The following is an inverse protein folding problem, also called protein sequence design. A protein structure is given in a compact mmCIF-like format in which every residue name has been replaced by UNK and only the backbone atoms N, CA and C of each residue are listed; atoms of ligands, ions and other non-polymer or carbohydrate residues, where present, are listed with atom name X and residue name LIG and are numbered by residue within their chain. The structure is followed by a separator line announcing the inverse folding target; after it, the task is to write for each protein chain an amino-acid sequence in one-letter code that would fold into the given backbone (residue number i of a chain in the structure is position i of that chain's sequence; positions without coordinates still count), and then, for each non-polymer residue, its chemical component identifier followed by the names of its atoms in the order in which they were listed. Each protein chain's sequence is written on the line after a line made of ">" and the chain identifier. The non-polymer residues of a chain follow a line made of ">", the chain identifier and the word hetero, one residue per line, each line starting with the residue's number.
data_IF_796018325545
#
_entry.id   IF_796018325545
#
_cell.length_a   1.000
_cell.length_b   1.000
_cell.length_c   1.000
_cell.angle_alpha   90.00
_cell.angle_beta   90.00
_cell.angle_gamma   90.00
#
_symmetry.space_group_name_H-M   'P 1'
#
loop_
_entity.id
_entity.type
_entity.pdbx_description
1 polymer ?
2 non-polymer ?
3 non-polymer ?
4 water ?
#
# COMPACT_ATOMS: atom_id res chain seq x y z
N UNK A 1 -2.17 -13.49 -13.93
CA UNK A 1 -1.68 -14.86 -13.86
C UNK A 1 -0.43 -14.92 -12.99
N UNK A 2 -0.18 -16.07 -12.35
CA UNK A 2 1.09 -16.28 -11.64
C UNK A 2 1.54 -17.71 -11.90
N UNK A 3 2.84 -17.87 -12.17
CA UNK A 3 3.43 -19.17 -12.46
C UNK A 3 4.94 -19.07 -12.34
N UNK A 4 5.58 -20.22 -12.15
CA UNK A 4 7.03 -20.31 -12.13
C UNK A 4 7.51 -20.95 -13.41
N UNK A 5 8.55 -20.39 -14.02
CA UNK A 5 9.15 -21.01 -15.19
C UNK A 5 10.31 -21.87 -14.72
N UNK A 6 10.82 -22.72 -15.60
CA UNK A 6 11.89 -23.62 -15.25
C UNK A 6 11.39 -24.85 -14.50
N UNK A 7 12.16 -25.28 -13.50
CA UNK A 7 11.79 -26.44 -12.71
C UNK A 7 10.43 -26.22 -12.04
N UNK A 8 9.63 -27.28 -11.96
CA UNK A 8 8.34 -27.19 -11.31
C UNK A 8 8.51 -26.74 -9.87
N UNK A 9 7.65 -25.81 -9.45
CA UNK A 9 7.74 -25.26 -8.11
C UNK A 9 7.52 -26.35 -7.07
N UNK A 10 8.25 -26.26 -5.97
CA UNK A 10 8.28 -27.24 -4.90
C UNK A 10 7.97 -26.56 -3.59
N UNK A 11 7.51 -27.31 -2.57
CA UNK A 11 7.25 -26.70 -1.26
C UNK A 11 8.50 -26.04 -0.69
N UNK A 12 8.31 -24.90 -0.02
CA UNK A 12 9.45 -24.17 0.52
C UNK A 12 10.21 -24.98 1.57
N UNK A 13 9.64 -26.06 2.08
CA UNK A 13 10.39 -26.90 3.01
C UNK A 13 11.54 -27.61 2.29
N UNK A 14 11.38 -27.88 1.00
CA UNK A 14 12.38 -28.62 0.23
C UNK A 14 13.49 -27.73 -0.30
N UNK A 15 13.60 -26.49 0.16
CA UNK A 15 14.61 -25.58 -0.37
C UNK A 15 15.98 -25.87 0.22
N UNK A 16 17.02 -25.57 -0.57
CA UNK A 16 18.38 -25.59 -0.07
C UNK A 16 18.64 -24.30 0.70
N UNK A 17 18.80 -23.20 -0.02
CA UNK A 17 18.92 -21.86 0.57
C UNK A 17 17.53 -21.24 0.64
N UNK A 18 17.01 -21.04 1.86
CA UNK A 18 15.71 -20.41 2.03
C UNK A 18 15.71 -18.97 1.52
N UNK A 19 16.88 -18.33 1.43
CA UNK A 19 16.92 -16.97 0.93
C UNK A 19 16.91 -16.90 -0.60
N UNK A 20 17.13 -18.01 -1.30
CA UNK A 20 17.34 -17.99 -2.74
C UNK A 20 16.26 -18.68 -3.58
N UNK A 21 15.32 -19.41 -2.98
CA UNK A 21 14.36 -20.18 -3.78
C UNK A 21 13.06 -19.39 -4.00
N UNK A 22 13.16 -18.37 -4.83
CA UNK A 22 11.97 -17.61 -5.23
C UNK A 22 10.99 -18.50 -5.96
N UNK A 23 9.71 -18.35 -5.64
CA UNK A 23 8.67 -19.12 -6.27
C UNK A 23 8.36 -20.48 -5.65
N UNK A 24 8.93 -20.79 -4.49
CA UNK A 24 8.55 -22.04 -3.84
C UNK A 24 7.09 -21.95 -3.34
N UNK A 25 6.54 -23.10 -2.99
CA UNK A 25 5.13 -23.20 -2.63
C UNK A 25 4.96 -23.14 -1.11
N UNK A 26 4.01 -22.33 -0.66
CA UNK A 26 3.81 -22.09 0.77
C UNK A 26 2.93 -23.17 1.40
N UNK A 27 3.33 -23.64 2.57
CA UNK A 27 2.45 -24.49 3.37
C UNK A 27 1.22 -23.69 3.79
N UNK A 28 0.05 -24.15 3.40
CA UNK A 28 -1.19 -23.45 3.66
C UNK A 28 -1.72 -23.82 5.04
N UNK A 29 -2.02 -22.81 5.85
CA UNK A 29 -2.57 -22.99 7.19
C UNK A 29 -3.89 -22.23 7.28
N UNK A 30 -4.99 -22.97 7.38
CA UNK A 30 -6.30 -22.34 7.54
C UNK A 30 -6.38 -21.68 8.91
N UNK A 31 -6.98 -20.49 8.96
CA UNK A 31 -7.15 -19.76 10.20
C UNK A 31 -8.57 -19.24 10.33
N UNK A 32 -9.07 -19.21 11.57
CA UNK A 32 -10.42 -18.73 11.83
C UNK A 32 -10.45 -17.26 12.24
N UNK A 33 -9.30 -16.61 12.38
CA UNK A 33 -9.21 -15.21 12.80
C UNK A 33 -9.39 -14.30 11.60
N UNK A 34 -10.63 -14.14 11.23
CA UNK A 34 -11.05 -13.38 10.07
C UNK A 34 -11.51 -12.01 10.54
N UNK A 35 -11.14 -10.98 9.80
CA UNK A 35 -11.53 -9.61 10.08
C UNK A 35 -12.13 -9.03 8.81
N UNK A 36 -13.46 -8.94 8.73
CA UNK A 36 -14.06 -8.39 7.51
C UNK A 36 -13.59 -6.97 7.26
N UNK A 37 -13.41 -6.63 6.00
CA UNK A 37 -13.04 -5.29 5.59
C UNK A 37 -14.19 -4.71 4.78
N UNK A 38 -14.47 -3.44 5.00
CA UNK A 38 -15.56 -2.74 4.31
C UNK A 38 -15.02 -1.53 3.56
N UNK A 39 -15.85 -1.00 2.67
CA UNK A 39 -15.52 0.23 1.98
C UNK A 39 -15.52 1.42 2.93
N UNK A 40 -14.45 2.21 2.86
CA UNK A 40 -14.29 3.40 3.68
C UNK A 40 -15.15 4.51 3.10
N UNK A 41 -15.86 5.22 3.98
CA UNK A 41 -16.77 6.28 3.54
C UNK A 41 -16.06 7.63 3.56
N UNK A 44 -14.17 8.32 -1.20
CA UNK A 44 -15.44 8.39 -1.94
C UNK A 44 -15.37 7.67 -3.28
N UNK A 45 -14.22 7.07 -3.59
CA UNK A 45 -14.02 6.28 -4.80
C UNK A 45 -14.00 7.16 -6.06
N UNK A 46 -13.41 8.36 -5.94
CA UNK A 46 -13.34 9.32 -7.04
C UNK A 46 -11.96 9.25 -7.66
N UNK A 47 -11.91 8.84 -8.94
CA UNK A 47 -10.65 8.69 -9.66
C UNK A 47 -10.32 9.89 -10.53
N UNK A 48 -11.07 10.98 -10.43
CA UNK A 48 -10.70 12.18 -11.18
C UNK A 48 -9.32 12.67 -10.77
N UNK A 49 -8.94 12.42 -9.52
CA UNK A 49 -7.62 12.83 -9.04
C UNK A 49 -6.50 12.15 -9.83
N UNK A 50 -6.69 10.87 -10.15
CA UNK A 50 -5.67 10.15 -10.90
C UNK A 50 -5.66 10.54 -12.37
N UNK A 51 -6.83 10.88 -12.92
CA UNK A 51 -6.87 11.41 -14.28
C UNK A 51 -6.02 12.66 -14.39
N UNK A 52 -6.25 13.64 -13.52
CA UNK A 52 -5.46 14.87 -13.54
C UNK A 52 -3.98 14.59 -13.33
N UNK A 53 -3.67 13.63 -12.45
CA UNK A 53 -2.27 13.27 -12.19
C UNK A 53 -1.58 12.78 -13.46
N UNK A 54 -2.28 11.97 -14.26
CA UNK A 54 -1.69 11.50 -15.50
C UNK A 54 -1.44 12.66 -16.46
N UNK A 55 -2.45 13.51 -16.67
CA UNK A 55 -2.28 14.62 -17.62
C UNK A 55 -1.19 15.59 -17.17
N UNK A 56 -0.97 15.72 -15.85
CA UNK A 56 0.12 16.61 -15.44
C UNK A 56 1.49 16.07 -15.80
N UNK A 57 1.60 14.81 -16.23
CA UNK A 57 2.86 14.25 -16.71
C UNK A 57 3.02 14.39 -18.22
N UNK A 58 2.02 14.94 -18.91
CA UNK A 58 2.06 14.96 -20.38
C UNK A 58 3.33 15.63 -20.89
N UNK A 59 3.75 16.73 -20.27
CA UNK A 59 4.85 17.53 -20.80
C UNK A 59 6.23 16.95 -20.52
N UNK A 60 6.34 15.91 -19.69
CA UNK A 60 7.61 15.26 -19.46
C UNK A 60 8.53 15.96 -18.48
N UNK A 61 8.09 16.99 -17.80
CA UNK A 61 8.95 17.78 -16.92
C UNK A 61 8.47 17.82 -15.47
N UNK A 62 7.62 16.87 -15.06
CA UNK A 62 7.05 16.86 -13.70
C UNK A 62 7.22 15.48 -13.07
N UNK A 63 7.80 15.47 -11.86
CA UNK A 63 8.04 14.23 -11.14
C UNK A 63 7.45 14.30 -9.73
N UNK A 64 6.62 13.33 -9.38
CA UNK A 64 6.11 13.20 -8.03
C UNK A 64 7.05 12.31 -7.24
N UNK A 65 7.31 12.68 -5.98
CA UNK A 65 8.21 11.88 -5.17
C UNK A 65 7.75 11.80 -3.72
N UNK A 66 8.22 10.75 -3.06
CA UNK A 66 8.05 10.56 -1.62
C UNK A 66 9.35 9.99 -1.08
N UNK A 67 9.58 10.18 0.22
CA UNK A 67 10.76 9.68 0.91
C UNK A 67 10.42 8.49 1.80
N UNK A 68 11.36 7.57 1.93
CA UNK A 68 11.18 6.44 2.83
C UNK A 68 11.02 6.93 4.27
N UNK A 69 9.97 6.42 4.94
CA UNK A 69 9.80 6.65 6.36
C UNK A 69 9.23 7.98 6.76
N UNK A 70 9.09 8.95 5.86
CA UNK A 70 8.70 10.31 6.23
C UNK A 70 7.21 10.57 6.15
N UNK A 71 6.38 9.57 5.85
CA UNK A 71 4.95 9.74 5.88
C UNK A 71 4.38 9.38 7.23
N UNK A 72 3.09 9.67 7.43
CA UNK A 72 2.45 9.29 8.68
C UNK A 72 2.66 7.80 8.96
N UNK A 73 2.98 7.49 10.21
CA UNK A 73 3.19 6.13 10.69
C UNK A 73 4.44 5.48 10.12
N UNK A 74 5.40 6.25 9.61
CA UNK A 74 6.54 5.69 8.94
C UNK A 74 6.29 5.26 7.50
N UNK A 75 5.16 5.64 6.91
CA UNK A 75 4.89 5.29 5.52
C UNK A 75 5.71 6.21 4.59
N UNK A 76 5.61 5.99 3.28
CA UNK A 76 6.31 6.85 2.33
C UNK A 76 5.66 8.22 2.32
N UNK A 77 6.47 9.26 2.42
CA UNK A 77 5.92 10.59 2.31
C UNK A 77 6.97 11.66 2.49
N UNK A 78 6.50 12.87 2.73
CA UNK A 78 7.35 14.03 2.96
C UNK A 78 6.66 14.89 4.00
N UNK A 79 7.36 15.94 4.43
CA UNK A 79 6.81 16.95 5.31
C UNK A 79 6.05 18.05 4.56
N UNK A 80 5.88 17.93 3.24
CA UNK A 80 5.09 18.90 2.50
C UNK A 80 3.61 18.77 2.89
N UNK A 81 2.81 19.69 2.36
CA UNK A 81 1.38 19.65 2.52
C UNK A 81 0.63 19.09 1.33
N UNK A 82 1.32 18.66 0.29
CA UNK A 82 0.66 18.17 -0.92
C UNK A 82 0.13 16.76 -0.70
N UNK A 83 -1.17 16.57 -0.91
CA UNK A 83 -1.75 15.25 -1.07
C UNK A 83 -2.27 15.09 -2.48
N UNK A 84 -2.57 13.84 -2.86
CA UNK A 84 -3.10 13.62 -4.20
C UNK A 84 -4.46 14.27 -4.36
N UNK A 85 -5.21 14.43 -3.27
CA UNK A 85 -6.48 15.15 -3.34
C UNK A 85 -6.31 16.62 -3.71
N UNK A 86 -5.07 17.11 -3.82
CA UNK A 86 -4.81 18.53 -4.08
C UNK A 86 -4.38 18.79 -5.51
N UNK A 87 -4.88 18.00 -6.48
CA UNK A 87 -4.37 18.03 -7.84
C UNK A 87 -4.67 19.34 -8.57
N UNK A 88 -5.66 20.10 -8.14
CA UNK A 88 -5.94 21.38 -8.78
C UNK A 88 -5.05 22.48 -8.21
N UNK A 89 -4.81 22.46 -6.91
CA UNK A 89 -3.77 23.32 -6.34
C UNK A 89 -2.40 22.97 -6.91
N UNK A 90 -2.13 21.68 -7.06
CA UNK A 90 -0.84 21.24 -7.59
C UNK A 90 -0.67 21.71 -9.03
N UNK A 91 -1.69 21.48 -9.86
CA UNK A 91 -1.59 21.88 -11.27
C UNK A 91 -1.48 23.39 -11.42
N UNK A 92 -2.22 24.14 -10.60
CA UNK A 92 -2.11 25.60 -10.66
C UNK A 92 -0.69 26.04 -10.33
N UNK A 93 -0.06 25.43 -9.34
CA UNK A 93 1.30 25.82 -8.97
C UNK A 93 2.30 25.42 -10.05
N UNK A 94 2.12 24.24 -10.64
CA UNK A 94 3.01 23.78 -11.71
C UNK A 94 3.00 24.78 -12.86
N UNK A 95 1.81 25.22 -13.26
CA UNK A 95 1.70 26.14 -14.39
C UNK A 95 2.30 27.49 -14.06
N UNK A 96 2.03 28.02 -12.88
CA UNK A 96 2.64 29.28 -12.45
C UNK A 96 4.16 29.18 -12.49
N UNK A 97 4.72 28.10 -11.95
CA UNK A 97 6.17 27.95 -11.90
C UNK A 97 6.78 27.83 -13.29
N UNK A 98 6.10 27.13 -14.20
CA UNK A 98 6.62 26.95 -15.55
C UNK A 98 6.57 28.24 -16.34
N UNK A 99 5.44 28.95 -16.28
CA UNK A 99 5.28 30.19 -17.03
C UNK A 99 6.06 31.35 -16.42
N UNK A 100 6.63 31.19 -15.23
CA UNK A 100 7.56 32.17 -14.70
C UNK A 100 9.00 31.88 -15.10
N UNK A 101 9.32 30.64 -15.45
CA UNK A 101 10.66 30.27 -15.89
C UNK A 101 10.87 30.50 -17.38
N UNK A 102 9.88 30.18 -18.21
CA UNK A 102 9.94 30.53 -19.62
C UNK A 102 9.94 32.04 -19.83
N UNK A 103 9.53 32.80 -18.81
CA UNK A 103 9.60 34.25 -18.79
C UNK A 103 10.93 34.75 -18.23
N UNK A 104 11.29 34.30 -17.03
CA UNK A 104 12.54 34.75 -16.38
C UNK A 104 13.77 34.37 -17.18
N UNK A 113 38.04 15.92 -29.78
CA UNK A 113 37.72 16.07 -31.19
C UNK A 113 36.22 16.20 -31.48
N UNK A 114 35.36 15.91 -30.51
CA UNK A 114 33.92 15.93 -30.68
C UNK A 114 33.30 16.89 -29.67
N UNK A 115 32.47 17.82 -30.16
CA UNK A 115 31.92 18.90 -29.34
C UNK A 115 30.51 18.56 -28.90
N UNK A 116 30.31 18.35 -27.60
CA UNK A 116 29.00 18.22 -26.99
C UNK A 116 28.83 19.40 -26.04
N UNK A 117 27.57 19.76 -25.77
CA UNK A 117 27.27 21.02 -25.09
C UNK A 117 26.30 20.75 -23.95
N UNK A 118 26.77 20.92 -22.72
CA UNK A 118 25.96 20.68 -21.55
C UNK A 118 25.07 21.89 -21.27
N UNK A 119 23.82 21.61 -20.93
CA UNK A 119 22.85 22.67 -20.66
C UNK A 119 21.88 22.15 -19.62
N UNK A 120 21.06 23.04 -19.08
CA UNK A 120 20.14 22.69 -18.01
C UNK A 120 18.70 22.88 -18.47
N UNK A 121 17.87 21.87 -18.20
CA UNK A 121 16.43 21.94 -18.33
C UNK A 121 15.79 22.01 -16.94
N UNK A 122 14.62 22.62 -16.87
CA UNK A 122 13.87 22.75 -15.65
C UNK A 122 13.02 21.51 -15.42
N UNK A 123 13.11 20.94 -14.22
CA UNK A 123 12.25 19.85 -13.78
C UNK A 123 11.48 20.33 -12.55
N UNK A 124 10.19 20.03 -12.51
CA UNK A 124 9.33 20.40 -11.39
C UNK A 124 8.99 19.16 -10.57
N UNK A 125 9.41 19.17 -9.31
CA UNK A 125 9.17 18.09 -8.36
C UNK A 125 7.97 18.42 -7.49
N UNK A 126 7.11 17.43 -7.28
CA UNK A 126 5.93 17.58 -6.46
C UNK A 126 6.03 16.60 -5.28
N UNK A 127 6.49 17.06 -4.13
CA UNK A 127 6.54 16.18 -2.94
C UNK A 127 5.13 15.87 -2.45
N UNK A 128 4.87 14.59 -2.20
CA UNK A 128 3.58 14.14 -1.69
C UNK A 128 3.67 13.82 -0.21
N UNK A 129 2.67 14.28 0.56
CA UNK A 129 2.72 14.18 2.00
C UNK A 129 2.66 12.73 2.46
N UNK A 130 1.78 11.93 1.87
CA UNK A 130 1.67 10.51 2.12
C UNK A 130 0.82 9.91 1.00
N UNK A 131 0.85 8.58 0.92
CA UNK A 131 0.10 7.82 -0.08
C UNK A 131 -0.96 6.91 0.55
N UNK A 132 -1.45 7.27 1.73
CA UNK A 132 -2.38 6.40 2.48
C UNK A 132 -3.79 6.65 1.96
N UNK A 133 -4.25 5.82 1.01
CA UNK A 133 -5.56 6.06 0.42
C UNK A 133 -6.32 4.78 0.09
N UNK A 134 -6.07 3.70 0.81
CA UNK A 134 -6.90 2.51 0.60
C UNK A 134 -8.35 2.80 0.92
N UNK A 135 -9.25 2.13 0.21
CA UNK A 135 -10.67 2.21 0.47
C UNK A 135 -11.19 1.09 1.37
N UNK A 136 -10.33 0.23 1.89
CA UNK A 136 -10.75 -0.92 2.66
C UNK A 136 -10.31 -0.72 4.10
N UNK A 137 -11.27 -0.73 5.02
CA UNK A 137 -11.01 -0.54 6.45
C UNK A 137 -11.60 -1.70 7.23
N UNK A 138 -11.08 -1.90 8.45
CA UNK A 138 -11.57 -2.95 9.31
C UNK A 138 -11.89 -2.45 10.72
N UNK A 139 -12.74 -3.21 11.41
CA UNK A 139 -13.15 -2.87 12.77
C UNK A 139 -12.01 -3.08 13.75
N UNK A 140 -11.63 -2.02 14.45
CA UNK A 140 -10.74 -2.10 15.60
C UNK A 140 -11.50 -1.63 16.85
N UNK A 141 -11.35 -2.36 17.96
CA UNK A 141 -11.97 -1.93 19.21
C UNK A 141 -10.89 -1.39 20.14
N UNK A 142 -11.12 -0.19 20.67
CA UNK A 142 -10.11 0.52 21.45
C UNK A 142 -10.65 0.80 22.86
N UNK A 143 -9.90 0.38 23.86
CA UNK A 143 -10.18 0.78 25.22
C UNK A 143 -11.27 -0.02 25.91
N UNK A 144 -11.69 0.51 27.07
CA UNK A 144 -12.60 -0.12 28.02
C UNK A 144 -13.52 0.93 28.62
N UNK A 145 -14.85 0.88 28.41
CA UNK A 145 -15.58 0.02 27.49
C UNK A 145 -15.21 0.38 26.06
N UNK A 146 -15.30 -0.58 25.14
CA UNK A 146 -14.61 -0.42 23.85
C UNK A 146 -15.27 0.60 22.94
N UNK A 147 -14.45 1.36 22.23
CA UNK A 147 -14.91 2.24 21.16
C UNK A 147 -14.45 1.69 19.81
N UNK A 148 -15.32 1.80 18.82
CA UNK A 148 -15.07 1.23 17.50
C UNK A 148 -14.40 2.28 16.60
N UNK A 149 -13.25 1.93 16.05
CA UNK A 149 -12.68 2.70 14.94
C UNK A 149 -12.48 1.77 13.74
N UNK A 150 -12.31 2.38 12.56
CA UNK A 150 -12.15 1.64 11.31
C UNK A 150 -10.88 2.07 10.61
N UNK A 151 -9.73 1.65 11.10
CA UNK A 151 -8.46 2.03 10.46
C UNK A 151 -8.20 1.25 9.20
N UNK A 152 -7.18 1.73 8.47
CA UNK A 152 -6.55 1.00 7.37
C UNK A 152 -5.53 0.04 7.98
N UNK A 153 -5.47 -1.18 7.45
CA UNK A 153 -4.50 -2.17 7.90
C UNK A 153 -3.38 -2.24 6.86
N UNK A 154 -2.21 -1.72 7.23
CA UNK A 154 -1.28 -1.10 6.28
C UNK A 154 0.09 -1.75 6.35
N UNK A 155 0.37 -2.64 5.41
CA UNK A 155 1.72 -3.22 5.40
C UNK A 155 2.79 -2.20 5.09
N UNK A 156 2.41 -0.99 4.65
CA UNK A 156 3.34 0.09 4.37
C UNK A 156 3.56 1.06 5.50
N UNK A 157 3.08 0.75 6.71
CA UNK A 157 3.26 1.59 7.88
C UNK A 157 3.84 0.75 9.00
N UNK A 158 4.35 1.43 10.01
CA UNK A 158 4.99 0.78 11.13
C UNK A 158 4.24 0.91 12.45
N UNK A 159 3.68 2.09 12.77
CA UNK A 159 3.01 2.34 14.05
C UNK A 159 1.50 2.23 13.91
N UNK A 160 0.83 2.43 15.05
CA UNK A 160 -0.61 2.57 15.14
C UNK A 160 -0.93 4.05 15.36
N UNK A 161 -1.82 4.58 14.55
CA UNK A 161 -2.31 5.94 14.73
C UNK A 161 -3.82 5.89 14.68
N UNK A 162 -4.47 6.71 15.50
CA UNK A 162 -5.91 6.80 15.54
C UNK A 162 -6.28 8.27 15.56
N UNK A 163 -7.29 8.63 14.78
CA UNK A 163 -7.77 9.99 14.77
C UNK A 163 -8.73 10.15 15.94
N UNK A 164 -8.43 11.10 16.81
CA UNK A 164 -9.32 11.43 17.91
C UNK A 164 -10.27 12.52 17.46
N UNK A 165 -11.52 12.36 17.84
CA UNK A 165 -12.61 13.24 17.48
C UNK A 165 -13.42 13.60 18.73
N UNK A 166 -12.74 13.68 19.87
CA UNK A 166 -13.42 14.06 21.10
C UNK A 166 -14.02 15.45 20.97
N UNK A 167 -15.17 15.64 21.60
CA UNK A 167 -15.96 16.86 21.47
C UNK A 167 -17.05 16.87 22.52
N UNK A 168 -16.88 17.66 23.58
CA UNK A 168 -17.83 17.67 24.70
C UNK A 168 -18.82 18.83 24.63
N UNK A 169 -18.58 19.81 23.76
CA UNK A 169 -19.51 20.94 23.62
C UNK A 169 -20.85 20.46 23.08
N UNK A 170 -21.91 21.20 23.42
CA UNK A 170 -23.25 20.78 23.01
C UNK A 170 -23.46 20.96 21.50
N UNK A 171 -22.75 21.89 20.88
CA UNK A 171 -22.88 22.14 19.45
C UNK A 171 -22.12 21.15 18.58
N UNK A 172 -21.42 20.19 19.17
CA UNK A 172 -20.73 19.17 18.39
C UNK A 172 -21.72 18.28 17.66
N UNK A 173 -21.39 17.93 16.42
CA UNK A 173 -22.25 17.03 15.66
C UNK A 173 -22.27 15.65 16.31
N UNK A 174 -23.45 15.04 16.33
CA UNK A 174 -23.63 13.70 16.90
C UNK A 174 -23.19 12.66 15.87
N UNK A 175 -21.95 12.19 16.01
CA UNK A 175 -21.39 11.20 15.12
C UNK A 175 -20.58 10.23 15.99
N UNK A 176 -20.27 9.06 15.43
CA UNK A 176 -19.39 8.14 16.13
C UNK A 176 -18.02 8.79 16.28
N UNK A 177 -17.59 8.96 17.51
CA UNK A 177 -16.34 9.62 17.84
C UNK A 177 -15.45 8.65 18.60
N UNK A 178 -14.14 8.85 18.50
CA UNK A 178 -13.19 8.17 19.38
C UNK A 178 -12.64 9.18 20.37
N UNK A 179 -12.95 8.98 21.64
CA UNK A 179 -12.49 9.86 22.72
C UNK A 179 -11.61 9.03 23.64
N UNK A 180 -10.29 9.22 23.62
CA UNK A 180 -9.42 8.36 24.44
C UNK A 180 -9.68 8.50 25.91
N UNK A 181 -10.18 9.65 26.36
CA UNK A 181 -10.46 9.82 27.77
C UNK A 181 -11.72 9.12 28.23
N UNK A 182 -12.52 8.57 27.32
CA UNK A 182 -13.63 7.72 27.75
C UNK A 182 -13.19 6.29 28.04
N UNK A 183 -11.93 5.95 27.81
CA UNK A 183 -11.45 4.61 28.13
C UNK A 183 -10.95 4.58 29.58
N UNK A 184 -11.35 3.55 30.29
CA UNK A 184 -10.86 3.42 31.66
C UNK A 184 -9.38 3.06 31.67
N UNK A 185 -8.89 2.48 30.59
CA UNK A 185 -7.54 1.95 30.55
C UNK A 185 -6.59 2.79 29.72
N UNK A 186 -7.03 3.91 29.17
CA UNK A 186 -6.11 4.76 28.39
C UNK A 186 -5.19 5.52 29.33
N UNK A 187 -3.92 5.56 28.96
CA UNK A 187 -2.91 6.35 29.64
C UNK A 187 -2.14 7.15 28.60
N UNK A 188 -1.93 8.43 28.87
CA UNK A 188 -1.12 9.25 27.99
C UNK A 188 0.34 9.10 28.37
N UNK A 189 1.20 8.98 27.34
CA UNK A 189 2.63 8.83 27.54
C UNK A 189 3.31 10.19 27.51
N UNK A 190 4.54 10.22 28.01
CA UNK A 190 5.36 11.43 28.00
C UNK A 190 6.28 11.39 26.78
N UNK A 191 6.16 12.39 25.92
CA UNK A 191 7.01 12.53 24.75
C UNK A 191 7.67 13.91 24.79
N UNK A 192 8.90 13.99 24.28
CA UNK A 192 9.63 15.25 24.18
C UNK A 192 9.81 15.66 22.72
N UNK A 193 8.74 15.51 21.93
CA UNK A 193 8.74 15.87 20.51
C UNK A 193 7.40 16.51 20.17
N UNK A 194 7.44 17.77 19.74
CA UNK A 194 6.21 18.52 19.42
C UNK A 194 5.67 18.01 18.08
N UNK A 195 4.70 17.10 18.14
CA UNK A 195 4.11 16.53 16.95
C UNK A 195 2.83 17.27 16.56
N UNK A 204 -3.90 20.66 13.51
CA UNK A 204 -3.63 19.23 13.63
C UNK A 204 -2.46 18.99 14.57
N UNK A 205 -2.62 18.10 15.54
CA UNK A 205 -1.61 17.88 16.57
C UNK A 205 -1.53 16.40 16.92
N UNK A 206 -0.35 15.97 17.34
CA UNK A 206 -0.09 14.57 17.65
C UNK A 206 0.34 14.37 19.09
N UNK A 207 -0.04 13.23 19.65
CA UNK A 207 0.44 12.77 20.94
C UNK A 207 0.42 11.26 20.94
N UNK A 208 0.98 10.67 21.99
CA UNK A 208 1.13 9.23 22.14
C UNK A 208 0.44 8.81 23.42
N UNK A 209 -0.19 7.64 23.40
CA UNK A 209 -0.75 7.03 24.58
C UNK A 209 -0.65 5.52 24.48
N UNK A 210 -1.18 4.83 25.50
CA UNK A 210 -1.29 3.38 25.46
C UNK A 210 -2.71 2.98 25.87
N UNK A 211 -3.16 1.87 25.34
CA UNK A 211 -4.46 1.32 25.71
C UNK A 211 -4.53 -0.13 25.25
N UNK A 212 -5.65 -0.76 25.59
CA UNK A 212 -5.97 -2.12 25.18
C UNK A 212 -6.77 -2.07 23.90
N UNK A 213 -6.47 -2.98 22.99
CA UNK A 213 -7.15 -3.08 21.70
C UNK A 213 -7.68 -4.49 21.54
N UNK A 214 -8.73 -4.62 20.75
CA UNK A 214 -9.24 -5.90 20.31
C UNK A 214 -9.36 -5.91 18.78
N UNK A 215 -8.69 -6.86 18.15
CA UNK A 215 -8.79 -7.07 16.72
C UNK A 215 -9.38 -8.45 16.50
N UNK A 216 -10.63 -8.49 16.03
CA UNK A 216 -11.31 -9.76 15.96
C UNK A 216 -11.48 -10.33 17.36
N UNK A 217 -11.15 -11.61 17.51
CA UNK A 217 -11.13 -12.29 18.79
C UNK A 217 -9.86 -12.09 19.59
N UNK A 218 -8.87 -11.33 19.10
CA UNK A 218 -7.60 -11.22 19.79
C UNK A 218 -7.52 -9.92 20.56
N UNK A 219 -7.12 -10.03 21.83
CA UNK A 219 -6.95 -8.93 22.75
C UNK A 219 -5.48 -8.52 22.73
N UNK A 220 -5.24 -7.21 22.72
CA UNK A 220 -3.89 -6.67 22.65
C UNK A 220 -3.77 -5.54 23.67
N UNK A 221 -3.20 -5.86 24.81
CA UNK A 221 -3.02 -4.93 25.92
C UNK A 221 -1.72 -4.16 25.76
N UNK A 222 -1.65 -3.02 26.44
CA UNK A 222 -0.40 -2.24 26.55
C UNK A 222 0.13 -1.84 25.18
N UNK A 223 -0.78 -1.49 24.27
CA UNK A 223 -0.41 -1.12 22.90
C UNK A 223 -0.16 0.39 22.82
N UNK A 224 1.09 0.76 22.56
CA UNK A 224 1.42 2.15 22.32
C UNK A 224 0.88 2.61 20.98
N UNK A 225 0.33 3.82 20.92
CA UNK A 225 -0.22 4.34 19.67
C UNK A 225 -0.18 5.85 19.68
N UNK A 226 -0.16 6.43 18.47
CA UNK A 226 -0.25 7.86 18.31
C UNK A 226 -1.68 8.34 18.17
N UNK A 227 -1.92 9.59 18.53
CA UNK A 227 -3.25 10.16 18.53
C UNK A 227 -3.23 11.49 17.79
N UNK A 228 -4.15 11.65 16.85
CA UNK A 228 -4.26 12.85 16.01
C UNK A 228 -5.52 13.60 16.41
N UNK A 229 -5.36 14.88 16.77
CA UNK A 229 -6.46 15.74 17.13
C UNK A 229 -6.36 17.06 16.38
N UNK A 230 -7.49 17.74 16.23
CA UNK A 230 -7.53 19.04 15.55
C UNK A 230 -7.36 20.18 16.55
N UNK A 241 -13.44 20.55 12.48
CA UNK A 241 -13.51 19.10 12.39
C UNK A 241 -12.34 18.55 11.55
N UNK A 242 -11.86 17.37 11.93
CA UNK A 242 -10.54 16.92 11.53
C UNK A 242 -10.50 16.12 10.22
N UNK A 243 -11.64 15.60 9.76
CA UNK A 243 -11.62 14.84 8.52
C UNK A 243 -11.65 15.71 7.27
N UNK A 244 -11.45 17.04 7.41
CA UNK A 244 -11.13 17.88 6.27
C UNK A 244 -9.67 17.69 5.84
N UNK A 245 -8.80 17.34 6.78
CA UNK A 245 -7.38 17.17 6.53
C UNK A 245 -6.98 15.72 6.33
N UNK A 246 -7.70 14.78 6.95
CA UNK A 246 -7.34 13.37 6.96
C UNK A 246 -8.46 12.55 6.32
N UNK A 247 -8.08 11.48 5.63
CA UNK A 247 -9.04 10.66 4.89
C UNK A 247 -9.11 9.24 5.43
N UNK A 248 -8.70 9.01 6.67
CA UNK A 248 -8.79 7.69 7.28
C UNK A 248 -9.02 7.86 8.78
N UNK A 249 -9.75 6.93 9.36
CA UNK A 249 -9.98 6.96 10.80
C UNK A 249 -8.75 6.54 11.58
N UNK A 250 -7.87 5.76 10.98
CA UNK A 250 -6.67 5.31 11.65
C UNK A 250 -5.81 4.48 10.72
N UNK A 251 -4.62 4.14 11.24
CA UNK A 251 -3.66 3.28 10.56
C UNK A 251 -3.15 2.28 11.56
N UNK A 252 -3.26 0.99 11.25
CA UNK A 252 -2.60 -0.05 12.00
C UNK A 252 -1.42 -0.52 11.15
N UNK A 253 -0.22 -0.17 11.56
CA UNK A 253 0.98 -0.56 10.82
C UNK A 253 1.23 -2.04 10.92
N UNK A 254 1.47 -2.68 9.78
CA UNK A 254 1.82 -4.09 9.75
C UNK A 254 3.21 -4.29 9.14
N UNK A 255 4.06 -3.26 9.22
CA UNK A 255 5.43 -3.32 8.78
C UNK A 255 6.30 -4.11 9.74
N UNK A 256 7.54 -3.68 9.91
CA UNK A 256 8.51 -4.40 10.71
C UNK A 256 8.93 -3.55 11.91
N UNK A 257 9.31 -4.17 13.02
CA UNK A 257 9.93 -3.41 14.10
C UNK A 257 11.30 -2.89 13.67
N UNK A 258 11.62 -1.67 14.08
CA UNK A 258 12.90 -1.10 13.73
C UNK A 258 13.05 0.30 14.27
N UNK A 259 13.90 1.12 13.64
CA UNK A 259 14.06 2.50 14.10
C UNK A 259 12.76 3.29 13.96
N UNK A 260 11.94 2.95 12.97
CA UNK A 260 10.69 3.66 12.71
C UNK A 260 9.62 3.39 13.75
N UNK A 261 9.81 2.41 14.63
CA UNK A 261 8.89 2.13 15.73
C UNK A 261 9.38 2.65 17.07
N UNK A 262 10.70 2.72 17.27
CA UNK A 262 11.31 3.47 18.37
C UNK A 262 11.01 2.84 19.74
N UNK A 263 11.26 1.54 19.86
CA UNK A 263 11.07 0.83 21.12
C UNK A 263 9.62 0.49 21.45
N UNK A 264 8.65 1.00 20.71
CA UNK A 264 7.25 0.71 20.94
C UNK A 264 6.87 -0.52 20.14
N UNK A 265 6.50 -1.59 20.83
CA UNK A 265 6.17 -2.85 20.18
C UNK A 265 5.07 -2.57 19.15
N UNK A 266 5.29 -2.88 17.89
CA UNK A 266 4.23 -2.67 16.91
C UNK A 266 3.06 -3.60 17.16
N UNK A 267 1.91 -3.22 16.59
CA UNK A 267 0.68 -3.94 16.86
C UNK A 267 0.82 -5.44 16.64
N UNK A 268 1.35 -5.85 15.48
CA UNK A 268 1.27 -7.28 15.17
C UNK A 268 2.21 -8.08 16.05
N UNK A 269 3.40 -7.55 16.31
CA UNK A 269 4.33 -8.17 17.25
C UNK A 269 3.72 -8.27 18.65
N UNK A 270 2.97 -7.24 19.08
CA UNK A 270 2.32 -7.24 20.38
C UNK A 270 1.21 -8.29 20.43
N UNK A 271 0.41 -8.38 19.36
CA UNK A 271 -0.58 -9.45 19.25
C UNK A 271 0.06 -10.82 19.41
N UNK A 272 1.17 -11.08 18.70
CA UNK A 272 1.80 -12.39 18.72
C UNK A 272 2.37 -12.71 20.10
N UNK A 273 2.95 -11.72 20.77
CA UNK A 273 3.54 -11.94 22.08
C UNK A 273 2.46 -12.32 23.09
N UNK A 274 1.28 -11.70 22.99
CA UNK A 274 0.20 -11.97 23.94
C UNK A 274 -0.71 -13.11 23.50
N UNK A 275 -0.64 -13.55 22.24
CA UNK A 275 -1.45 -14.67 21.77
C UNK A 275 -0.53 -15.69 21.14
N UNK A 276 0.18 -16.46 21.98
CA UNK A 276 1.32 -17.27 21.49
C UNK A 276 0.95 -18.42 20.56
N UNK A 277 -0.30 -18.79 20.41
CA UNK A 277 -0.63 -19.86 19.47
C UNK A 277 -0.86 -19.35 18.05
N UNK A 278 -0.67 -18.07 17.80
CA UNK A 278 -0.89 -17.51 16.46
C UNK A 278 0.40 -17.61 15.67
N UNK A 279 0.34 -18.20 14.49
CA UNK A 279 1.52 -18.23 13.64
C UNK A 279 1.77 -16.83 13.04
N UNK A 280 3.04 -16.39 12.97
CA UNK A 280 3.37 -15.00 12.55
C UNK A 280 3.18 -14.76 11.05
N UNK A 281 1.93 -14.69 10.62
CA UNK A 281 1.57 -14.40 9.24
C UNK A 281 0.16 -13.84 9.21
N UNK A 282 -0.16 -13.10 8.15
CA UNK A 282 -1.49 -12.57 7.94
C UNK A 282 -1.74 -12.45 6.45
N UNK A 283 -3.01 -12.53 6.05
CA UNK A 283 -3.31 -12.54 4.62
C UNK A 283 -4.47 -11.60 4.31
N UNK A 284 -4.59 -11.26 3.02
CA UNK A 284 -5.51 -10.23 2.55
C UNK A 284 -6.30 -10.73 1.34
N UNK A 285 -7.62 -10.65 1.42
CA UNK A 285 -8.49 -10.90 0.29
C UNK A 285 -9.26 -9.62 0.00
N UNK A 286 -9.11 -9.12 -1.21
CA UNK A 286 -9.74 -7.87 -1.64
C UNK A 286 -10.75 -8.23 -2.73
N UNK A 287 -12.03 -8.05 -2.40
CA UNK A 287 -13.14 -8.31 -3.31
C UNK A 287 -14.01 -7.07 -3.20
N UNK A 288 -13.77 -6.06 -4.04
CA UNK A 288 -14.46 -4.78 -3.84
C UNK A 288 -15.94 -4.84 -4.14
N UNK A 289 -16.38 -5.69 -5.06
CA UNK A 289 -17.76 -5.70 -5.53
C UNK A 289 -18.60 -6.80 -4.88
N UNK A 290 -18.07 -7.49 -3.87
CA UNK A 290 -18.81 -8.55 -3.20
C UNK A 290 -19.05 -8.28 -1.73
N UNK A 291 -18.42 -7.27 -1.15
CA UNK A 291 -18.46 -7.13 0.29
C UNK A 291 -17.77 -8.24 1.04
N UNK A 292 -17.01 -9.09 0.35
CA UNK A 292 -16.39 -10.24 0.98
C UNK A 292 -14.93 -10.01 1.30
N UNK A 293 -14.47 -8.77 1.32
CA UNK A 293 -13.05 -8.52 1.58
C UNK A 293 -12.69 -8.86 3.02
N UNK A 294 -11.46 -9.31 3.23
CA UNK A 294 -11.09 -9.94 4.50
C UNK A 294 -9.59 -9.85 4.74
N UNK A 295 -9.22 -9.52 5.98
CA UNK A 295 -7.89 -9.74 6.52
C UNK A 295 -7.92 -10.99 7.39
N UNK A 296 -6.90 -11.85 7.27
CA UNK A 296 -6.87 -13.10 8.03
C UNK A 296 -5.61 -13.13 8.86
N UNK A 297 -5.76 -13.22 10.20
CA UNK A 297 -4.61 -13.26 11.10
C UNK A 297 -4.20 -14.70 11.33
N UNK A 298 -2.89 -14.95 11.30
CA UNK A 298 -2.35 -16.26 11.62
C UNK A 298 -2.50 -17.33 10.55
N UNK A 299 -2.99 -16.99 9.37
CA UNK A 299 -3.10 -17.99 8.33
C UNK A 299 -3.80 -17.48 7.10
N UNK A 300 -4.46 -18.38 6.39
CA UNK A 300 -5.12 -18.09 5.12
C UNK A 300 -6.49 -18.75 5.12
N UNK A 301 -7.22 -18.58 4.01
CA UNK A 301 -8.45 -19.32 3.76
C UNK A 301 -8.41 -19.87 2.33
N UNK A 302 -8.53 -21.20 2.21
CA UNK A 302 -8.44 -21.85 0.90
C UNK A 302 -9.51 -21.39 -0.08
N UNK A 303 -10.57 -20.75 0.40
CA UNK A 303 -11.63 -20.31 -0.49
C UNK A 303 -11.35 -18.96 -1.13
N UNK A 304 -10.22 -18.32 -0.81
CA UNK A 304 -9.92 -17.01 -1.35
C UNK A 304 -9.00 -17.05 -2.58
N UNK A 305 -8.44 -18.20 -2.93
CA UNK A 305 -7.47 -18.25 -4.01
C UNK A 305 -7.62 -19.53 -4.81
N UNK A 306 -7.10 -19.48 -6.05
CA UNK A 306 -6.95 -20.64 -6.92
C UNK A 306 -5.48 -20.98 -7.07
N UNK A 307 -5.20 -22.27 -7.26
CA UNK A 307 -3.84 -22.71 -7.42
C UNK A 307 -3.02 -22.57 -6.14
N UNK A 308 -1.72 -22.42 -6.31
CA UNK A 308 -0.79 -22.44 -5.19
C UNK A 308 -0.40 -21.02 -4.80
N UNK A 309 0.22 -20.91 -3.62
CA UNK A 309 0.73 -19.65 -3.11
C UNK A 309 2.23 -19.63 -3.34
N UNK A 310 2.70 -18.67 -4.12
CA UNK A 310 4.10 -18.59 -4.54
C UNK A 310 4.84 -17.56 -3.69
N UNK A 311 6.02 -17.92 -3.22
CA UNK A 311 6.71 -17.14 -2.20
C UNK A 311 7.83 -16.29 -2.78
N UNK A 312 7.86 -15.02 -2.39
CA UNK A 312 8.97 -14.13 -2.66
C UNK A 312 9.70 -13.77 -1.38
N UNK A 313 11.03 -13.85 -1.33
CA UNK A 313 11.73 -13.45 -0.11
C UNK A 313 11.77 -11.94 0.03
N UNK A 314 11.63 -11.48 1.27
CA UNK A 314 11.73 -10.05 1.55
C UNK A 314 13.21 -9.70 1.65
N UNK A 315 13.65 -8.75 0.83
CA UNK A 315 15.07 -8.45 0.78
C UNK A 315 15.47 -7.45 1.86
N UNK A 316 14.63 -6.45 2.10
CA UNK A 316 14.87 -5.43 3.12
C UNK A 316 13.66 -5.37 4.04
N UNK A 317 13.85 -5.82 5.29
CA UNK A 317 12.76 -5.88 6.27
C UNK A 317 12.53 -4.47 6.81
N UNK A 318 11.64 -3.74 6.17
CA UNK A 318 11.24 -2.42 6.65
C UNK A 318 9.84 -2.15 6.15
N UNK A 319 9.73 -1.86 4.86
CA UNK A 319 8.51 -2.17 4.13
C UNK A 319 8.55 -3.65 3.77
N UNK A 320 7.49 -4.16 3.15
CA UNK A 320 7.52 -5.52 2.62
C UNK A 320 8.05 -5.43 1.19
N UNK A 321 9.38 -5.47 1.10
CA UNK A 321 10.10 -5.04 -0.09
C UNK A 321 10.85 -6.22 -0.68
N UNK A 322 10.61 -6.48 -1.97
CA UNK A 322 11.08 -7.64 -2.72
C UNK A 322 11.92 -7.18 -3.91
N UNK A 323 13.03 -7.88 -4.17
CA UNK A 323 13.86 -7.55 -5.33
C UNK A 323 13.11 -7.84 -6.63
N UNK A 324 13.14 -6.88 -7.55
CA UNK A 324 12.52 -7.00 -8.86
C UNK A 324 13.59 -7.18 -9.93
N UNK A 325 13.40 -8.18 -10.80
CA UNK A 325 14.42 -8.51 -11.79
C UNK A 325 14.16 -7.81 -13.13
N UNK A 326 12.98 -8.04 -13.71
CA UNK A 326 12.59 -7.36 -14.95
C UNK A 326 11.12 -6.97 -14.86
N UNK A 327 10.73 -6.05 -15.73
CA UNK A 327 9.34 -5.62 -15.87
C UNK A 327 9.08 -5.35 -17.35
N UNK A 328 8.12 -6.08 -17.92
CA UNK A 328 7.74 -5.94 -19.31
C UNK A 328 6.38 -5.29 -19.43
N UNK A 329 6.24 -4.41 -20.41
CA UNK A 329 4.95 -3.98 -20.91
C UNK A 329 4.83 -4.59 -22.31
N UNK A 330 4.17 -5.74 -22.38
CA UNK A 330 4.11 -6.47 -23.64
C UNK A 330 5.48 -7.05 -23.97
N UNK A 331 5.94 -6.81 -25.20
CA UNK A 331 7.28 -7.24 -25.62
C UNK A 331 8.38 -6.34 -25.09
N UNK A 332 8.03 -5.12 -24.63
CA UNK A 332 9.00 -4.12 -24.24
C UNK A 332 9.47 -4.31 -22.80
N UNK A 333 10.78 -4.42 -22.62
CA UNK A 333 11.39 -4.54 -21.29
C UNK A 333 11.76 -3.13 -20.80
N UNK A 334 11.19 -2.72 -19.67
CA UNK A 334 11.38 -1.37 -19.14
C UNK A 334 12.21 -1.35 -17.87
N UNK A 335 12.70 -2.50 -17.42
CA UNK A 335 13.30 -2.72 -16.13
C UNK A 335 13.86 -4.13 -16.18
N UNK A 336 14.99 -4.37 -15.50
CA UNK A 336 15.69 -3.42 -14.66
C UNK A 336 17.17 -3.46 -14.96
N UNK A 337 17.73 -2.33 -15.35
CA UNK A 337 19.17 -2.23 -15.52
C UNK A 337 19.84 -1.73 -14.25
N UNK A 338 19.07 -1.17 -13.32
CA UNK A 338 19.56 -0.78 -12.02
C UNK A 338 18.68 -1.41 -10.94
N UNK A 339 19.20 -1.39 -9.72
CA UNK A 339 18.57 -2.03 -8.58
C UNK A 339 17.14 -1.57 -8.39
N UNK A 340 16.19 -2.50 -8.48
CA UNK A 340 14.78 -2.18 -8.34
C UNK A 340 14.11 -3.11 -7.33
N UNK A 341 13.09 -2.59 -6.67
CA UNK A 341 12.38 -3.27 -5.59
C UNK A 341 10.89 -3.01 -5.70
N UNK A 342 10.10 -4.03 -5.39
CA UNK A 342 8.67 -3.88 -5.32
C UNK A 342 8.27 -3.85 -3.85
N UNK A 343 7.47 -2.87 -3.48
CA UNK A 343 6.90 -2.77 -2.14
C UNK A 343 5.44 -3.18 -2.21
N UNK A 344 5.07 -4.18 -1.41
CA UNK A 344 3.67 -4.56 -1.24
C UNK A 344 3.08 -3.69 -0.13
N UNK A 345 2.16 -2.79 -0.51
CA UNK A 345 1.68 -1.72 0.36
C UNK A 345 0.16 -1.75 0.38
N UNK A 346 -0.40 -2.43 1.39
CA UNK A 346 -1.84 -2.64 1.43
C UNK A 346 -2.60 -1.36 1.71
N UNK A 347 -1.94 -0.32 2.21
CA UNK A 347 -2.62 0.92 2.53
C UNK A 347 -2.73 1.92 1.40
N UNK A 348 -2.29 1.55 0.19
CA UNK A 348 -2.40 2.46 -0.95
C UNK A 348 -3.16 1.78 -2.08
N UNK A 349 -3.91 2.59 -2.83
CA UNK A 349 -4.78 2.03 -3.86
C UNK A 349 -4.02 1.65 -5.12
N UNK A 350 -3.26 2.59 -5.68
CA UNK A 350 -2.69 2.42 -7.01
C UNK A 350 -1.31 1.74 -6.97
N UNK A 351 -0.99 1.04 -8.06
CA UNK A 351 0.39 0.66 -8.32
C UNK A 351 1.17 1.90 -8.75
N UNK A 352 2.50 1.81 -8.68
CA UNK A 352 3.36 2.91 -9.08
C UNK A 352 4.59 2.40 -9.85
N UNK A 353 5.13 3.27 -10.69
CA UNK A 353 6.43 3.11 -11.32
C UNK A 353 7.23 4.39 -11.21
N UNK A 354 8.56 4.32 -11.25
CA UNK A 354 9.35 5.55 -11.23
C UNK A 354 9.15 6.35 -12.52
N UNK A 355 9.71 7.55 -12.50
CA UNK A 355 9.32 8.56 -13.47
C UNK A 355 9.75 8.20 -14.88
N UNK A 356 10.91 7.54 -15.03
CA UNK A 356 11.39 7.15 -16.36
C UNK A 356 10.54 6.04 -16.96
N UNK A 357 10.15 5.06 -16.14
CA UNK A 357 9.33 3.95 -16.59
C UNK A 357 7.93 4.39 -16.99
N UNK A 358 7.37 5.41 -16.32
CA UNK A 358 6.04 5.88 -16.67
C UNK A 358 6.01 6.71 -17.94
N UNK A 359 7.15 7.26 -18.36
CA UNK A 359 7.22 7.83 -19.71
C UNK A 359 6.86 6.77 -20.73
N UNK A 360 7.56 5.62 -20.70
CA UNK A 360 7.24 4.52 -21.60
C UNK A 360 5.81 4.05 -21.41
N UNK A 361 5.41 3.85 -20.14
CA UNK A 361 4.10 3.31 -19.82
C UNK A 361 2.97 4.14 -20.42
N UNK A 362 3.01 5.46 -20.23
CA UNK A 362 1.91 6.30 -20.69
C UNK A 362 1.89 6.48 -22.20
N UNK A 363 3.00 6.15 -22.88
CA UNK A 363 2.98 6.07 -24.33
C UNK A 363 2.37 4.77 -24.82
N UNK A 364 2.52 3.71 -24.04
CA UNK A 364 2.09 2.37 -24.41
C UNK A 364 0.69 2.03 -23.94
N UNK A 365 0.18 2.72 -22.92
CA UNK A 365 -1.11 2.40 -22.33
C UNK A 365 -1.91 3.70 -22.21
N UNK A 366 -3.01 3.78 -22.93
CA UNK A 366 -3.81 4.98 -23.03
C UNK A 366 -5.13 4.82 -22.30
N UNK A 367 -5.59 5.93 -21.71
CA UNK A 367 -6.96 6.01 -21.25
C UNK A 367 -7.89 6.14 -22.45
N UNK A 368 -9.09 5.59 -22.32
CA UNK A 368 -10.03 5.59 -23.44
C UNK A 368 -11.45 5.53 -22.90
N UNK A 369 -12.41 5.75 -23.81
CA UNK A 369 -13.81 5.58 -23.49
C UNK A 369 -14.16 4.10 -23.41
N UNK A 370 -14.93 3.74 -22.38
CA UNK A 370 -15.16 2.33 -22.07
C UNK A 370 -16.61 1.96 -21.87
N UNK A 371 -17.51 2.92 -21.63
CA UNK A 371 -18.86 2.63 -21.17
C UNK A 371 -18.78 1.70 -19.97
N UNK A 372 -19.33 0.50 -20.06
CA UNK A 372 -19.22 -0.48 -19.00
C UNK A 372 -19.32 -1.89 -19.56
N UNK A 373 -20.04 -2.04 -20.67
CA UNK A 373 -20.11 -3.32 -21.37
C UNK A 373 -19.19 -3.39 -22.57
N UNK A 374 -18.76 -2.23 -23.11
CA UNK A 374 -17.80 -2.23 -24.20
C UNK A 374 -16.38 -2.53 -23.73
N UNK A 375 -16.17 -2.81 -22.44
CA UNK A 375 -14.82 -2.74 -21.88
C UNK A 375 -13.97 -3.93 -22.30
N UNK A 376 -14.54 -5.14 -22.32
CA UNK A 376 -13.74 -6.29 -22.70
C UNK A 376 -13.29 -6.23 -24.15
N UNK A 377 -14.07 -5.57 -25.01
CA UNK A 377 -13.68 -5.44 -26.41
C UNK A 377 -12.62 -4.35 -26.60
N UNK A 378 -12.77 -3.23 -25.87
CA UNK A 378 -11.79 -2.13 -25.95
C UNK A 378 -10.40 -2.64 -25.60
N UNK A 379 -10.27 -3.28 -24.45
CA UNK A 379 -8.97 -3.65 -23.91
C UNK A 379 -8.35 -4.85 -24.61
N UNK A 380 -9.03 -5.45 -25.60
CA UNK A 380 -8.53 -6.66 -26.26
C UNK A 380 -7.11 -6.50 -26.79
N UNK A 381 -6.71 -5.28 -27.13
CA UNK A 381 -5.39 -5.02 -27.70
C UNK A 381 -4.36 -4.52 -26.70
N UNK A 382 -4.75 -4.22 -25.45
CA UNK A 382 -3.81 -3.66 -24.50
C UNK A 382 -2.74 -4.69 -24.13
N UNK A 383 -1.58 -4.23 -23.67
CA UNK A 383 -0.48 -5.15 -23.37
C UNK A 383 -0.54 -5.72 -21.96
N UNK A 384 -0.02 -6.94 -21.84
CA UNK A 384 0.17 -7.61 -20.56
C UNK A 384 1.36 -6.98 -19.85
N UNK A 385 1.18 -6.62 -18.57
CA UNK A 385 2.28 -6.16 -17.73
C UNK A 385 2.84 -7.34 -16.94
N UNK A 386 4.14 -7.56 -17.06
CA UNK A 386 4.78 -8.76 -16.53
C UNK A 386 5.89 -8.36 -15.56
N UNK A 387 5.70 -8.68 -14.27
CA UNK A 387 6.74 -8.53 -13.26
C UNK A 387 7.50 -9.84 -13.14
N UNK A 388 8.82 -9.75 -13.08
CA UNK A 388 9.69 -10.93 -13.08
C UNK A 388 10.54 -10.91 -11.83
N UNK A 389 10.37 -11.93 -10.99
CA UNK A 389 11.17 -12.12 -9.78
C UNK A 389 11.82 -13.50 -9.92
N UNK A 390 13.09 -13.53 -10.26
CA UNK A 390 13.74 -14.82 -10.49
C UNK A 390 12.99 -15.56 -11.58
N UNK A 391 12.57 -16.79 -11.29
CA UNK A 391 11.78 -17.55 -12.24
C UNK A 391 10.28 -17.41 -11.99
N UNK A 392 9.89 -16.55 -11.06
CA UNK A 392 8.48 -16.34 -10.72
C UNK A 392 7.93 -15.16 -11.51
N UNK A 393 6.81 -15.40 -12.19
CA UNK A 393 6.23 -14.47 -13.14
C UNK A 393 4.85 -14.06 -12.65
N UNK A 394 4.62 -12.76 -12.51
CA UNK A 394 3.32 -12.21 -12.15
C UNK A 394 2.85 -11.31 -13.28
N UNK A 395 1.74 -11.67 -13.92
CA UNK A 395 1.16 -10.90 -15.02
C UNK A 395 -0.09 -10.16 -14.55
N UNK A 396 -0.29 -8.96 -15.11
CA UNK A 396 -1.54 -8.22 -15.01
C UNK A 396 -2.05 -7.97 -16.41
N UNK A 397 -3.12 -8.67 -16.78
CA UNK A 397 -3.80 -8.42 -18.02
C UNK A 397 -4.59 -7.12 -17.93
N UNK A 398 -5.04 -6.57 -19.06
CA UNK A 398 -5.54 -5.19 -19.04
C UNK A 398 -6.81 -5.01 -18.23
N UNK A 399 -7.71 -6.01 -18.21
CA UNK A 399 -8.88 -5.94 -17.35
C UNK A 399 -8.50 -6.13 -15.89
N UNK A 400 -7.22 -6.29 -15.58
CA UNK A 400 -6.77 -6.33 -14.22
C UNK A 400 -6.04 -5.07 -13.79
N UNK A 401 -5.52 -4.25 -14.72
CA UNK A 401 -4.90 -3.00 -14.32
C UNK A 401 -5.64 -1.76 -14.80
N UNK A 402 -6.77 -1.92 -15.49
CA UNK A 402 -7.58 -0.79 -15.90
C UNK A 402 -8.81 -0.68 -15.01
N UNK A 403 -9.20 0.54 -14.68
CA UNK A 403 -10.40 0.79 -13.88
C UNK A 403 -11.29 1.78 -14.62
N UNK A 404 -12.55 1.82 -14.22
CA UNK A 404 -13.56 2.65 -14.84
C UNK A 404 -13.73 3.95 -14.08
N UNK A 405 -13.94 5.05 -14.81
CA UNK A 405 -14.18 6.35 -14.20
C UNK A 405 -15.10 7.14 -15.11
N UNK A 406 -16.34 7.33 -14.67
CA UNK A 406 -17.41 7.88 -15.50
C UNK A 406 -17.58 6.93 -16.67
N UNK A 407 -17.39 7.35 -17.92
CA UNK A 407 -17.43 6.45 -19.06
C UNK A 407 -16.04 6.22 -19.65
N UNK A 408 -15.01 6.29 -18.81
CA UNK A 408 -13.61 6.35 -19.26
C UNK A 408 -12.81 5.23 -18.59
N UNK A 409 -12.04 4.50 -19.39
CA UNK A 409 -11.11 3.49 -18.88
C UNK A 409 -9.74 4.12 -18.65
N UNK A 410 -9.13 3.77 -17.52
CA UNK A 410 -7.95 4.43 -17.05
C UNK A 410 -6.99 3.41 -16.45
N UNK A 411 -5.68 3.59 -16.60
CA UNK A 411 -4.72 2.67 -15.96
C UNK A 411 -4.50 3.07 -14.51
N UNK A 412 -4.62 2.09 -13.62
CA UNK A 412 -4.52 2.35 -12.18
C UNK A 412 -3.08 2.40 -11.70
N UNK A 413 -2.28 3.26 -12.33
CA UNK A 413 -0.87 3.43 -11.97
C UNK A 413 -0.56 4.90 -11.73
N UNK A 414 0.24 5.17 -10.72
CA UNK A 414 0.78 6.49 -10.49
C UNK A 414 2.26 6.49 -10.79
N UNK A 415 2.76 7.68 -11.10
CA UNK A 415 4.19 7.91 -11.17
C UNK A 415 4.65 8.35 -9.79
N UNK A 416 5.49 7.54 -9.15
CA UNK A 416 6.07 7.91 -7.87
C UNK A 416 7.56 7.57 -7.92
N UNK A 417 8.40 8.56 -7.66
CA UNK A 417 9.81 8.32 -7.43
C UNK A 417 10.08 8.28 -5.93
N UNK A 418 10.90 7.32 -5.52
CA UNK A 418 11.35 7.24 -4.13
C UNK A 418 12.85 7.56 -4.13
N UNK A 419 13.22 8.83 -4.02
CA UNK A 419 14.64 9.18 -4.17
C UNK A 419 15.50 8.83 -2.98
N UNK A 420 14.87 8.50 -1.84
CA UNK A 420 15.59 8.27 -0.58
C UNK A 420 16.80 7.38 -0.77
N UNK A 421 16.63 6.26 -1.48
CA UNK A 421 17.70 5.33 -1.78
C UNK A 421 18.09 5.43 -3.25
N UNK A 422 19.35 5.10 -3.55
CA UNK A 422 19.81 5.09 -4.94
C UNK A 422 19.05 4.08 -5.78
N UNK A 423 18.39 3.11 -5.15
CA UNK A 423 17.58 2.12 -5.84
C UNK A 423 16.20 2.69 -6.19
N UNK A 424 15.46 1.94 -6.99
CA UNK A 424 14.15 2.36 -7.48
C UNK A 424 13.06 1.48 -6.90
N UNK A 425 11.99 2.11 -6.44
CA UNK A 425 10.90 1.40 -5.79
C UNK A 425 9.67 1.43 -6.67
N UNK A 426 9.00 0.27 -6.74
CA UNK A 426 7.69 0.11 -7.36
C UNK A 426 6.70 -0.30 -6.27
N UNK A 427 5.47 0.19 -6.35
CA UNK A 427 4.46 -0.13 -5.37
C UNK A 427 3.37 -1.01 -5.99
N UNK A 428 2.90 -1.99 -5.24
CA UNK A 428 1.74 -2.77 -5.64
C UNK A 428 0.69 -2.53 -4.57
N UNK A 429 -0.50 -2.11 -4.99
CA UNK A 429 -1.51 -1.67 -4.06
C UNK A 429 -2.78 -2.49 -4.04
N UNK A 430 -3.86 -1.87 -3.57
CA UNK A 430 -5.08 -2.62 -3.34
C UNK A 430 -6.02 -2.63 -4.54
N UNK A 431 -6.12 -1.53 -5.29
CA UNK A 431 -7.13 -1.47 -6.33
C UNK A 431 -6.80 -2.39 -7.51
N UNK A 432 -5.52 -2.52 -7.84
CA UNK A 432 -5.12 -3.33 -8.97
C UNK A 432 -4.54 -4.67 -8.53
N UNK A 433 -3.44 -4.65 -7.79
CA UNK A 433 -2.75 -5.89 -7.50
C UNK A 433 -3.59 -6.78 -6.58
N UNK A 434 -3.96 -6.27 -5.40
CA UNK A 434 -4.60 -7.14 -4.41
C UNK A 434 -6.01 -7.56 -4.84
N UNK A 435 -6.73 -6.72 -5.60
CA UNK A 435 -8.01 -7.16 -6.15
C UNK A 435 -7.85 -8.40 -7.02
N UNK A 436 -6.66 -8.65 -7.57
CA UNK A 436 -6.49 -9.78 -8.46
C UNK A 436 -5.65 -10.90 -7.90
N UNK A 437 -4.84 -10.63 -6.89
CA UNK A 437 -4.02 -11.65 -6.26
C UNK A 437 -4.31 -11.69 -4.76
N UNK A 438 -4.46 -12.90 -4.24
CA UNK A 438 -4.48 -13.13 -2.81
C UNK A 438 -3.05 -13.04 -2.28
N UNK A 439 -2.85 -12.29 -1.20
CA UNK A 439 -1.51 -12.01 -0.69
C UNK A 439 -1.36 -12.46 0.74
N UNK A 440 -0.21 -13.09 1.01
CA UNK A 440 0.17 -13.58 2.32
C UNK A 440 1.48 -12.91 2.71
N UNK A 441 1.51 -12.35 3.91
CA UNK A 441 2.70 -11.76 4.51
C UNK A 441 3.15 -12.64 5.65
N UNK A 442 4.37 -13.17 5.54
CA UNK A 442 4.88 -14.17 6.46
C UNK A 442 6.09 -13.57 7.17
N UNK A 443 5.97 -13.40 8.49
CA UNK A 443 7.08 -12.87 9.26
C UNK A 443 8.16 -13.93 9.42
N UNK A 444 9.41 -13.51 9.29
CA UNK A 444 10.52 -14.44 9.40
C UNK A 444 10.87 -14.67 10.84
N UNK A 445 10.97 -15.95 11.23
CA UNK A 445 11.30 -16.33 12.59
C UNK A 445 12.63 -17.07 12.66
N UNK A 446 12.79 -17.91 13.69
CA UNK A 446 14.05 -18.64 13.86
C UNK A 446 14.23 -19.73 12.82
N UNK A 447 13.15 -20.14 12.15
CA UNK A 447 13.20 -21.19 11.13
C UNK A 447 12.53 -20.75 9.84
N UNK A 448 12.70 -19.47 9.46
CA UNK A 448 12.25 -18.91 8.17
C UNK A 448 12.61 -17.43 8.05
N UNK A 449 12.93 -16.94 6.86
CA UNK A 449 13.01 -15.50 6.63
C UNK A 449 11.64 -14.95 6.25
N UNK A 450 11.54 -13.62 6.25
CA UNK A 450 10.28 -12.96 5.90
C UNK A 450 10.02 -13.11 4.41
N UNK A 451 8.76 -13.34 4.07
CA UNK A 451 8.34 -13.67 2.71
C UNK A 451 6.98 -13.08 2.44
N UNK A 452 6.73 -12.79 1.16
CA UNK A 452 5.40 -12.45 0.67
C UNK A 452 4.93 -13.59 -0.21
N UNK A 453 3.70 -14.05 0.02
CA UNK A 453 3.09 -15.09 -0.78
C UNK A 453 2.03 -14.48 -1.68
N UNK A 454 1.88 -15.06 -2.87
CA UNK A 454 0.93 -14.54 -3.86
C UNK A 454 0.23 -15.71 -4.52
N UNK A 455 -1.07 -15.57 -4.74
CA UNK A 455 -1.84 -16.57 -5.45
C UNK A 455 -2.92 -15.87 -6.25
N UNK A 456 -3.31 -16.48 -7.36
CA UNK A 456 -4.45 -15.96 -8.09
C UNK A 456 -5.65 -15.94 -7.17
N UNK A 457 -6.34 -14.80 -7.11
CA UNK A 457 -7.52 -14.68 -6.26
C UNK A 457 -8.64 -15.56 -6.80
N UNK A 458 -9.53 -15.98 -5.90
CA UNK A 458 -10.68 -16.78 -6.28
C UNK A 458 -11.50 -16.06 -7.33
N UNK A 459 -11.78 -16.76 -8.43
CA UNK A 459 -12.51 -16.13 -9.52
C UNK A 459 -13.98 -15.96 -9.15
N UNK A 460 -14.47 -14.74 -9.28
CA UNK A 460 -15.85 -14.42 -8.91
C UNK A 460 -16.79 -15.00 -9.95
N UNK A 461 -17.32 -16.19 -9.69
CA UNK A 461 -18.22 -16.85 -10.63
C UNK A 461 -19.16 -17.83 -9.93
X LIG B 1 4.42 -2.44 27.57
X LIG B 1 5.25 -3.35 28.51
X LIG B 1 6.72 -2.95 28.51
X LIG B 1 7.26 -2.86 27.09
X LIG B 1 6.41 -1.87 26.30
X LIG B 1 6.86 -1.67 24.87
X LIG B 1 3.82 -4.19 30.34
X LIG B 1 3.35 -3.96 31.75
X LIG B 1 4.69 -3.30 29.86
X LIG B 1 7.49 -3.90 29.25
X LIG B 1 8.63 -2.44 27.08
X LIG B 1 5.07 -2.36 26.26
X LIG B 1 6.62 -0.35 24.40
X LIG B 1 3.42 -5.13 29.66
X LIG C 1 -6.88 -2.72 4.27
X LIG C 1 -7.18 -1.96 5.45
X LIG C 1 -6.25 -1.76 3.27
X LIG C 1 -6.24 -2.34 1.96
X LIG D 1 16.78 -18.57 8.70
X LIG D 1 15.55 -18.04 8.19
X LIG D 1 17.71 -17.42 9.11
X LIG D 1 17.16 -16.74 10.25
#
# INVERSE_FOLDING_TARGET
>A
RIYKIGTKALPCSECHDVFDCTGCLFEEKESSHVIPLKLNKKNPNDHKKLQKHHESLKLGDVKYYVNRGEGISGSLGTSSGNTLDDMDLINEEINKKRTNAQLDEKNFLENKNATVEQTKENIFLVPLKHLRDSQFVGELLVGTPPQTVYPIFDTGSTNVWVVTTACEEESCKKVRRYDPNKSKTFRRSFIEKNLHIVFGSGSISGSVGTDTFMLGKHLVRNQTFGLVESESNNNKNGGDNIFDYISFEGIVGLGFPGMLSAGNIPFFDNLLKQNPNVDPQFSFYISPYDGKSTLIIGGISKSFYEGDIYMLPVLKESYWEVKLDELYIGKERICCDEESYVIFDTGTSYNTMPSSQMKTFLNLIHSTACTEQNYKDILKSYPIIKYVFGELIIELHPEEYMILNDDVCMPAYMQIDVPSERNHAYLLGSLSFMRNFFTVFVRGTESRPSMVGVARAKSKNENLYFQ
>B hetero
1 NAG C1 C2 C3 C4 C5 C6 C7 C8 N2 O3 O4 O5 O6 O7
>C hetero
1 EDO C1 O1 C2 O2
>D hetero
1 EDO C1 O1 C2 O2
#
